data_IF_270245611472
#
_entry.id   IF_270245611472
#
_cell.length_a   1.000
_cell.length_b   1.000
_cell.length_c   1.000
_cell.angle_alpha   90.00
_cell.angle_beta   90.00
_cell.angle_gamma   90.00
#
_symmetry.space_group_name_H-M   'P 1'
#
loop_
_entity.id
_entity.type
_entity.pdbx_description
1 polymer ?
#
# COMPACT_ATOMS: atom_id res chain seq x y z
N UNK A 1 -21.01 7.15 -13.75
CA UNK A 1 -21.07 7.95 -11.58
C UNK A 1 -20.67 8.96 -11.71
N UNK A 2 -21.04 10.17 -11.18
CA UNK A 2 -20.99 11.55 -11.22
C UNK A 2 -19.88 11.51 -9.68
N UNK A 3 -18.76 11.64 -10.02
CA UNK A 3 -17.62 11.77 -8.70
C UNK A 3 -18.05 12.99 -8.25
N UNK A 4 -18.60 13.55 -7.08
CA UNK A 4 -18.57 14.49 -6.43
C UNK A 4 -17.20 15.16 -6.76
N UNK A 5 -17.16 16.59 -6.38
CA UNK A 5 -15.60 17.45 -6.60
C UNK A 5 -15.15 17.38 -5.35
N UNK A 6 -14.24 16.72 -4.77
CA UNK A 6 -13.70 16.80 -3.29
C UNK A 6 -12.94 18.37 -4.02
N UNK A 7 -13.08 19.10 -2.44
CA UNK A 7 -12.17 20.28 -2.05
C UNK A 7 -10.66 19.76 -1.96
N UNK A 8 -9.75 20.16 -3.00
CA UNK A 8 -8.86 19.97 -3.27
C UNK A 8 -7.56 20.37 -2.12
N UNK A 9 -8.07 21.33 -1.65
CA UNK A 9 -7.58 22.00 -0.10
C UNK A 9 -7.38 20.88 1.16
N UNK A 10 -8.59 20.55 0.99
CA UNK A 10 -8.90 19.45 2.44
C UNK A 10 -8.36 18.26 1.84
N UNK A 11 -8.27 17.42 0.93
CA UNK A 11 -7.14 16.66 0.50
C UNK A 11 -5.78 16.65 0.31
N UNK A 12 -5.61 17.66 0.61
CA UNK A 12 -3.70 17.95 0.52
C UNK A 12 -4.13 18.11 2.02
N UNK A 13 -4.25 18.71 2.61
CA UNK A 13 -4.60 18.48 4.16
C UNK A 13 -4.31 16.82 5.07
N UNK A 14 -5.43 16.10 4.13
CA UNK A 14 -5.73 14.90 4.66
C UNK A 14 -3.98 14.31 4.44
N UNK A 15 -3.87 14.12 2.88
CA UNK A 15 -2.17 13.52 2.93
C UNK A 15 -1.26 14.43 3.78
N UNK A 16 -1.24 15.27 3.65
CA UNK A 16 0.18 15.81 5.02
C UNK A 16 -0.12 15.03 6.70
N UNK A 17 -1.35 15.03 6.44
CA UNK A 17 -1.62 14.67 8.11
C UNK A 17 -0.98 12.86 8.26
N UNK A 18 -1.71 12.11 7.21
CA UNK A 18 -0.96 10.31 6.67
C UNK A 18 0.58 10.72 6.68
N UNK A 19 0.82 11.52 6.22
CA UNK A 19 2.40 11.55 5.76
C UNK A 19 3.02 11.78 7.56
N UNK A 20 2.77 12.94 8.33
CA UNK A 20 3.08 12.49 9.67
C UNK A 20 2.86 11.31 10.14
N UNK A 21 1.18 10.53 10.28
CA UNK A 21 1.38 9.80 11.14
C UNK A 21 1.89 8.49 10.87
N UNK A 22 1.95 8.29 9.34
CA UNK A 22 3.53 7.35 8.82
C UNK A 22 4.30 7.33 9.36
N UNK A 23 5.21 8.12 9.10
CA UNK A 23 6.50 8.14 9.11
C UNK A 23 6.53 8.18 10.84
N UNK A 24 6.04 8.75 11.83
CA UNK A 24 6.11 8.75 12.95
C UNK A 24 5.71 6.88 13.65
N UNK A 25 5.33 6.32 12.42
CA UNK A 25 5.11 5.01 12.69
C UNK A 25 6.09 4.19 12.23
N UNK A 26 7.27 4.78 11.60
CA UNK A 26 8.35 4.40 10.77
C UNK A 26 7.76 3.58 9.90
N UNK A 27 6.71 3.74 8.85
CA UNK A 27 6.21 3.43 7.88
C UNK A 27 6.52 3.93 6.30
N UNK A 28 6.91 5.35 6.28
CA UNK A 28 7.30 5.68 5.05
C UNK A 28 8.67 6.80 5.60
N UNK A 29 9.98 5.95 5.67
CA UNK A 29 11.24 6.20 6.15
C UNK A 29 11.92 6.94 4.90
N UNK A 30 13.10 7.66 5.66
CA UNK A 30 13.83 8.97 4.63
C UNK A 30 12.82 9.76 3.40
N UNK A 31 12.43 9.66 2.48
CA UNK A 31 11.67 10.09 1.18
C UNK A 31 10.93 9.14 0.35
N UNK A 32 10.56 7.83 1.05
CA UNK A 32 9.58 6.81 0.65
C UNK A 32 8.54 6.95 1.05
N UNK A 33 7.78 6.31 -0.03
CA UNK A 33 6.06 6.26 -0.35
C UNK A 33 5.48 7.36 -0.85
N UNK A 34 4.34 7.27 -1.46
CA UNK A 34 3.57 8.08 -1.82
C UNK A 34 2.39 7.98 -1.97
N UNK A 35 1.60 9.19 -1.49
CA UNK A 35 0.14 9.59 -1.35
C UNK A 35 -0.50 9.88 -2.32
N UNK A 36 -1.83 9.53 -2.60
CA UNK A 36 -2.67 10.30 -3.61
C UNK A 36 -4.49 10.22 -3.21
N UNK A 37 -5.13 10.77 -3.83
CA UNK A 37 -6.28 11.41 -3.41
C UNK A 37 -7.51 11.62 -4.77
N UNK A 38 -8.33 11.30 -5.42
CA UNK A 38 -9.12 11.47 -6.65
C UNK A 38 -9.63 12.75 -6.05
N UNK A 39 -9.67 13.85 -6.61
CA UNK A 39 -10.37 15.41 -6.76
C UNK A 39 -11.58 15.42 -7.67
N UNK A 40 -11.38 14.70 -8.66
CA UNK A 40 -12.97 14.62 -9.76
C UNK A 40 -12.63 13.40 -10.59
N UNK A 41 -13.64 13.09 -11.34
CA UNK A 41 -13.48 11.76 -12.47
C UNK A 41 -12.22 12.42 -13.33
N UNK A 42 -11.52 13.24 -13.56
CA UNK A 42 -9.76 13.65 -14.11
C UNK A 42 -8.49 13.39 -13.51
N UNK A 43 -9.08 14.48 -12.29
CA UNK A 43 -7.67 14.94 -11.51
C UNK A 43 -7.48 13.84 -10.65
N UNK A 44 -6.29 13.93 -10.06
CA UNK A 44 -5.71 13.32 -8.47
C UNK A 44 -4.39 14.50 -8.00
N UNK A 45 -4.71 14.36 -7.15
CA UNK A 45 -3.77 14.93 -6.36
C UNK A 45 -2.96 14.22 -5.71
N UNK A 46 -1.84 14.43 -5.73
CA UNK A 46 -0.41 13.30 -4.99
C UNK A 46 0.50 14.36 -4.65
N UNK A 47 1.60 13.35 -3.69
CA UNK A 47 2.41 13.76 -3.28
C UNK A 47 3.70 14.04 -4.45
N UNK A 48 4.67 15.10 -4.15
CA UNK A 48 5.55 15.17 -5.12
C UNK A 48 6.88 14.55 -4.92
N UNK A 49 7.19 13.97 -6.10
CA UNK A 49 8.53 13.42 -5.65
C UNK A 49 9.96 13.59 -4.81
N UNK A 50 10.43 12.41 -3.92
CA UNK A 50 11.59 13.02 -3.25
C UNK A 50 11.38 13.28 -2.05
N UNK A 51 10.21 14.16 -1.05
CA UNK A 51 9.72 14.74 -0.29
C UNK A 51 9.60 13.81 1.03
N UNK A 52 10.16 14.45 2.07
CA UNK A 52 10.04 13.42 2.98
C UNK A 52 8.57 13.59 3.80
N UNK A 53 7.50 12.65 4.09
CA UNK A 53 6.43 12.48 4.21
C UNK A 53 5.89 13.64 5.29
N UNK A 54 6.84 13.22 6.85
CA UNK A 54 6.55 14.01 7.95
C UNK A 54 6.53 15.44 7.49
N UNK A 55 7.50 15.93 7.01
CA UNK A 55 7.54 17.73 6.80
C UNK A 55 6.84 18.45 5.30
N UNK A 56 6.21 17.32 4.61
CA UNK A 56 5.42 17.81 3.60
C UNK A 56 4.65 18.88 3.98
N UNK A 57 4.13 20.23 2.87
CA UNK A 57 3.68 21.05 2.83
C UNK A 57 2.34 20.93 1.48
N UNK A 58 1.14 21.89 1.55
CA UNK A 58 0.47 22.02 0.90
C UNK A 58 1.11 22.23 -0.52
N UNK A 59 2.44 23.23 -0.71
CA UNK A 59 3.13 22.93 -2.01
C UNK A 59 3.75 21.81 -2.32
N UNK A 60 3.84 20.49 -1.56
CA UNK A 60 4.45 19.40 -1.72
C UNK A 60 3.13 18.70 -2.30
N UNK A 61 2.30 18.79 -2.33
CA UNK A 61 0.97 18.24 -3.39
C UNK A 61 0.85 19.07 -4.88
N UNK A 62 0.43 17.91 -5.53
CA UNK A 62 0.46 18.31 -6.98
C UNK A 62 -0.57 17.48 -7.75
N UNK A 63 -1.03 18.16 -8.77
CA UNK A 63 -2.46 17.23 -9.98
C UNK A 63 -1.78 16.55 -10.78
N UNK A 64 -2.05 15.35 -10.94
CA UNK A 64 -2.19 15.00 -11.75
C UNK A 64 -3.15 14.57 -12.82
N UNK A 65 -3.35 14.40 -13.93
CA UNK A 65 -4.35 13.56 -14.98
C UNK A 65 -4.05 12.34 -14.97
N UNK A 66 -5.58 11.28 -15.20
CA UNK A 66 -5.28 10.05 -14.98
C UNK A 66 -4.45 9.00 -15.57
N UNK A 67 -3.29 10.10 -16.68
CA UNK A 67 -2.28 9.17 -17.42
C UNK A 67 -0.93 9.72 -16.86
N UNK A 68 -1.14 10.70 -15.94
CA UNK A 68 0.59 10.62 -14.67
C UNK A 68 0.69 11.99 -15.31
N UNK A 69 0.42 12.50 -16.00
CA UNK A 69 0.84 13.65 -16.48
C UNK A 69 0.23 15.15 -15.36
N UNK A 70 2.10 15.69 -14.94
CA UNK A 70 1.88 17.19 -14.10
C UNK A 70 0.57 18.08 -14.58
N UNK A 71 -0.09 18.06 -13.70
CA UNK A 71 -1.00 19.70 -14.27
C UNK A 71 -1.04 20.77 -13.27
N UNK A 72 0.22 20.92 -12.46
CA UNK A 72 0.79 21.45 -11.78
C UNK A 72 2.41 21.99 -12.12
N UNK A 73 2.36 23.47 -12.48
CA UNK A 73 3.63 23.95 -13.38
C UNK A 73 5.01 23.71 -12.65
N UNK A 74 5.81 22.99 -13.38
CA UNK A 74 6.98 23.27 -12.69
C UNK A 74 7.24 21.58 -11.33
N UNK A 75 6.27 21.63 -11.37
CA UNK A 75 5.90 20.17 -10.44
C UNK A 75 6.72 18.92 -11.10
N UNK A 76 7.36 17.93 -10.33
CA UNK A 76 7.47 16.83 -10.84
C UNK A 76 6.90 15.86 -10.45
N UNK A 77 6.02 14.49 -10.76
CA UNK A 77 5.69 13.88 -10.63
C UNK A 77 6.29 12.68 -10.03
N UNK A 78 5.86 11.56 -9.24
CA UNK A 78 7.21 10.29 -9.07
C UNK A 78 6.67 9.08 -9.95
N UNK A 79 7.66 8.34 -10.27
CA UNK A 79 7.77 7.67 -11.65
C UNK A 79 6.10 6.95 -10.84
N UNK A 80 6.32 5.68 -10.07
CA UNK A 80 4.81 5.79 -9.08
C UNK A 80 3.81 6.40 -9.44
N UNK A 81 3.55 7.60 -10.30
CA UNK A 81 2.37 8.17 -10.23
C UNK A 81 1.57 7.31 -10.93
N UNK A 82 2.11 6.40 -12.06
CA UNK A 82 1.45 5.38 -12.88
C UNK A 82 1.09 4.17 -12.13
N UNK A 83 1.14 4.01 -10.92
CA UNK A 83 0.85 2.52 -10.43
C UNK A 83 -0.66 3.21 -9.64
N UNK A 84 -0.73 4.47 -9.01
CA UNK A 84 -1.94 5.16 -8.81
C UNK A 84 -2.99 5.64 -9.51
N UNK A 85 -2.71 5.95 -10.65
CA UNK A 85 -3.51 6.08 -11.93
C UNK A 85 -4.30 4.85 -12.39
N UNK A 86 -3.14 4.00 -12.66
CA UNK A 86 -3.86 2.76 -12.90
C UNK A 86 -5.16 2.31 -12.71
N UNK A 87 -4.76 2.30 -10.59
CA UNK A 87 -5.88 1.77 -9.71
C UNK A 87 -7.36 3.26 -9.66
N UNK A 88 -7.01 4.63 -10.15
CA UNK A 88 -8.16 4.64 -10.62
C UNK A 88 -8.83 4.92 -11.37
N UNK A 89 -7.85 4.52 -12.96
CA UNK A 89 -8.81 4.26 -14.19
C UNK A 89 -9.45 2.87 -13.87
N UNK A 90 -8.77 2.17 -13.28
CA UNK A 90 -10.14 0.41 -13.26
C UNK A 90 -10.79 1.04 -12.64
N UNK A 91 -10.87 1.19 -11.01
CA UNK A 91 -11.94 1.56 -10.06
C UNK A 91 -12.08 3.16 -10.20
N UNK A 92 -13.00 3.71 -10.53
CA UNK A 92 -13.80 4.64 -10.28
C UNK A 92 -14.56 5.27 -8.95
N UNK A 93 -14.65 4.17 -8.17
CA UNK A 93 -15.22 4.15 -6.89
C UNK A 93 -13.45 4.82 -5.99
N UNK A 94 -12.10 4.61 -6.13
CA UNK A 94 -11.53 4.54 -5.72
C UNK A 94 -11.23 6.06 -5.45
N UNK A 95 -10.90 6.39 -3.93
CA UNK A 95 -10.91 7.66 -4.15
C UNK A 95 -9.26 8.24 -2.99
N UNK A 96 -9.11 6.99 -2.89
CA UNK A 96 -7.66 6.95 -1.89
C UNK A 96 -6.64 6.19 -2.16
N UNK A 97 -5.08 6.29 -2.90
CA UNK A 97 -4.07 5.14 -3.09
C UNK A 97 -3.35 5.69 -1.90
N UNK A 98 -2.83 4.25 -1.18
CA UNK A 98 -1.30 4.78 -0.25
C UNK A 98 -0.59 3.78 -0.52
N UNK A 99 0.51 4.54 -0.27
CA UNK A 99 1.86 3.38 -0.66
C UNK A 99 3.08 3.41 0.33
N UNK A 100 3.26 2.55 1.24
CA UNK A 100 4.35 2.93 2.44
C UNK A 100 5.31 1.51 2.18
N UNK A 101 6.65 1.89 2.91
CA UNK A 101 7.34 0.75 2.96
C UNK A 101 8.09 0.70 4.52
N UNK A 102 7.18 -0.27 4.84
CA UNK A 102 7.36 -0.41 6.22
C UNK A 102 8.58 -1.70 6.45
N UNK A 103 9.10 -1.54 7.38
CA UNK A 103 10.00 -3.04 7.72
C UNK A 103 9.86 -4.57 7.56
N UNK A 104 8.32 -4.19 8.05
CA UNK A 104 7.44 -5.50 7.73
C UNK A 104 6.93 -5.76 6.14
N UNK A 105 6.63 -4.98 5.76
CA UNK A 105 5.77 -4.80 4.39
C UNK A 105 7.27 -5.44 3.97
N UNK A 106 8.35 -5.15 3.58
CA UNK A 106 9.62 -5.02 3.32
C UNK A 106 9.96 -6.49 3.28
N UNK A 107 10.40 -7.30 4.61
CA UNK A 107 11.22 -8.20 4.66
C UNK A 107 9.60 -9.14 3.97
N UNK A 108 8.86 -9.17 4.57
CA UNK A 108 7.46 -10.42 4.28
C UNK A 108 7.75 -10.25 2.63
N UNK A 109 7.90 -9.09 1.79
CA UNK A 109 7.86 -9.47 0.46
C UNK A 109 8.77 -10.08 -0.25
N UNK A 110 10.15 -10.21 0.08
CA UNK A 110 11.39 -10.79 0.08
C UNK A 110 11.70 -12.53 0.57
N UNK A 111 10.39 -12.57 2.10
CA UNK A 111 10.65 -14.30 2.22
C UNK A 111 9.12 -15.10 2.13
N UNK A 112 8.37 -14.76 1.55
CA UNK A 112 6.74 -15.11 1.47
C UNK A 112 6.70 -15.35 -0.55
N UNK A 113 7.12 -16.36 -0.76
CA UNK A 113 7.23 -16.52 -2.17
C UNK A 113 5.92 -15.01 -3.06
N UNK A 114 4.83 -15.78 -3.95
CA UNK A 114 4.56 -14.82 -4.53
C UNK A 114 3.24 -14.64 -3.85
N UNK A 115 2.56 -14.77 -3.20
CA UNK A 115 1.48 -14.04 -2.26
C UNK A 115 1.36 -14.39 -0.94
N UNK A 116 1.18 -13.32 -0.34
CA UNK A 116 1.03 -13.53 0.85
C UNK A 116 -0.45 -13.47 1.87
N UNK A 117 -0.76 -15.02 2.34
CA UNK A 117 -1.80 -15.21 2.86
C UNK A 117 -2.22 -14.68 4.58
N UNK A 118 -3.63 -14.12 4.24
CA UNK A 118 -4.03 -13.40 5.95
C UNK A 118 -4.92 -13.97 6.10
N UNK A 119 -4.99 -14.73 7.39
CA UNK A 119 -6.37 -15.53 7.70
C UNK A 119 -6.34 -15.46 9.08
N UNK A 120 -7.50 -15.54 9.90
CA UNK A 120 -7.76 -15.48 11.30
C UNK A 120 -7.75 -14.08 12.10
N UNK A 121 -7.38 -12.96 11.35
CA UNK A 121 -7.08 -11.98 11.88
C UNK A 121 -8.25 -11.16 12.24
N UNK A 122 -8.71 -10.33 13.60
CA UNK A 122 -9.87 -9.40 13.20
C UNK A 122 -10.40 -8.24 12.35
N UNK A 123 -8.63 -7.55 12.27
CA UNK A 123 -8.23 -6.56 11.54
C UNK A 123 -8.59 -6.32 9.72
N UNK A 124 -9.46 -8.40 9.47
CA UNK A 124 -9.49 -8.12 8.07
C UNK A 124 -11.24 -7.19 7.63
N UNK A 125 -11.64 -7.58 8.80
CA UNK A 125 -12.93 -6.22 8.62
C UNK A 125 -12.62 -4.97 7.93
N UNK A 126 -11.25 -4.61 8.30
CA UNK A 126 -11.22 -3.21 7.66
C UNK A 126 -11.24 -2.99 6.10
N UNK A 127 -11.07 -4.33 5.79
CA UNK A 127 -11.10 -4.46 4.36
C UNK A 127 -12.98 -3.98 3.43
N UNK A 128 -13.22 -3.65 2.52
CA UNK A 128 -14.79 -3.66 1.78
C UNK A 128 -15.09 -4.89 1.71
N UNK A 129 -16.39 -5.54 1.96
CA UNK A 129 -16.62 -6.72 2.03
C UNK A 129 -16.60 -7.46 2.91
N UNK A 130 -15.58 -7.53 3.55
CA UNK A 130 -15.08 -8.48 4.50
C UNK A 130 -15.59 -8.50 5.98
N UNK A 131 -17.10 -9.43 6.30
CA UNK A 131 -17.74 -9.39 7.50
C UNK A 131 -16.91 -10.25 8.89
N UNK A 132 -16.02 -11.03 8.31
CA UNK A 132 -15.41 -12.18 9.43
C UNK A 132 -13.83 -12.14 9.24
N UNK A 133 -13.25 -13.07 10.26
CA UNK A 133 -11.76 -12.77 10.56
C UNK A 133 -11.66 -14.21 9.60
N UNK A 134 -12.84 -15.01 9.47
CA UNK A 134 -12.59 -16.61 8.88
C UNK A 134 -12.18 -16.20 6.92
N UNK A 135 -12.43 -15.00 6.62
CA UNK A 135 -11.77 -14.73 5.05
C UNK A 135 -10.54 -15.17 5.18
N UNK A 136 -9.81 -15.45 3.87
CA UNK A 136 -8.61 -15.05 3.51
C UNK A 136 -8.78 -14.38 2.29
N UNK A 137 -7.44 -13.46 2.52
CA UNK A 137 -7.13 -12.56 1.42
C UNK A 137 -5.62 -12.63 1.51
N UNK A 138 -5.83 -13.12 0.02
CA UNK A 138 -4.29 -12.75 -0.57
C UNK A 138 -3.55 -11.39 -0.88
N UNK A 139 -2.24 -11.21 -0.24
CA UNK A 139 -1.58 -9.94 -0.93
C UNK A 139 -0.75 -10.97 -1.93
N UNK A 140 -0.68 -10.30 -3.36
CA UNK A 140 -0.26 -10.54 -4.38
C UNK A 140 1.60 -9.84 -3.85
N UNK A 141 2.36 -10.60 -4.38
CA UNK A 141 3.93 -9.88 -4.50
C UNK A 141 4.61 -9.73 -5.92
N UNK A 142 4.61 -8.48 -6.62
CA UNK A 142 5.20 -8.60 -7.55
C UNK A 142 6.77 -8.02 -7.37
N UNK A 143 7.65 -8.50 -8.37
CA UNK A 143 8.61 -7.85 -8.93
C UNK A 143 9.02 -6.57 -8.99
N UNK A 144 9.96 -6.24 -8.21
CA UNK A 144 10.52 -4.80 -8.26
C UNK A 144 10.74 -4.32 -9.84
N UNK A 145 10.57 -3.68 -10.24
CA UNK A 145 10.48 -3.04 -11.43
C UNK A 145 10.49 -1.66 -11.80
N UNK A 146 11.84 -1.22 -12.45
CA UNK A 146 11.66 0.17 -12.16
C UNK A 146 11.36 0.58 -13.51
N UNK A 147 10.70 0.06 -14.65
CA UNK A 147 9.89 0.15 -15.85
C UNK A 147 8.49 0.04 -15.31
N UNK A 148 7.75 1.37 -14.90
CA UNK A 148 6.21 1.93 -13.51
C UNK A 148 5.50 1.33 -15.08
N UNK A 149 5.54 1.73 -16.36
CA UNK A 149 4.27 1.40 -17.36
C UNK A 149 4.37 -0.23 -17.23
N UNK A 150 5.46 -1.20 -17.29
CA UNK A 150 5.57 -2.57 -17.35
C UNK A 150 4.91 -3.31 -16.10
N UNK A 151 4.96 -2.64 -15.24
CA UNK A 151 4.89 -3.06 -13.40
C UNK A 151 3.38 -2.99 -13.47
N UNK A 152 2.81 -1.87 -13.53
CA UNK A 152 1.35 -1.32 -13.86
C UNK A 152 0.34 -2.17 -14.48
N UNK A 153 1.21 -2.10 -15.93
CA UNK A 153 0.48 -3.38 -16.65
C UNK A 153 0.45 -4.44 -15.70
N UNK A 154 1.29 -5.57 -15.30
CA UNK A 154 1.41 -6.56 -14.66
C UNK A 154 -0.10 -6.46 -13.29
N UNK A 155 0.05 -5.53 -12.81
CA UNK A 155 -0.71 -5.73 -11.83
C UNK A 155 -1.83 -5.57 -12.41
N UNK A 156 -2.42 -4.22 -13.42
CA UNK A 156 -3.84 -4.55 -13.77
C UNK A 156 -4.01 -6.17 -14.04
N UNK A 157 -3.03 -6.52 -15.60
CA UNK A 157 -3.59 -7.87 -15.97
C UNK A 157 -3.77 -8.81 -14.54
N UNK A 158 -2.97 -8.56 -13.69
CA UNK A 158 -3.42 -10.08 -12.16
C UNK A 158 -4.30 -9.19 -12.01
N UNK A 159 -5.20 -8.66 -11.93
CA UNK A 159 -6.26 -7.92 -10.92
C UNK A 159 -7.51 -8.64 -12.26
N UNK A 160 -7.14 -8.41 -13.51
CA UNK A 160 -8.39 -9.07 -14.53
C UNK A 160 -8.40 -10.49 -14.31
N UNK A 161 -6.94 -11.39 -14.30
CA UNK A 161 -7.33 -12.54 -14.21
C UNK A 161 -8.12 -13.00 -13.06
N UNK A 162 -7.69 -12.62 -11.81
CA UNK A 162 -7.98 -13.18 -10.73
C UNK A 162 -9.25 -12.25 -9.49
N UNK A 163 -9.41 -11.15 -10.00
CA UNK A 163 -10.44 -10.82 -9.57
C UNK A 163 -10.23 -9.11 -8.78
N UNK A 164 -11.08 -9.11 -7.71
CA UNK A 164 -11.43 -8.00 -6.79
C UNK A 164 -9.50 -8.24 -5.90
N UNK A 165 -8.84 -7.41 -5.31
CA UNK A 165 -8.10 -6.86 -4.50
C UNK A 165 -8.20 -5.97 -3.83
N UNK A 166 -7.97 -5.74 -2.51
CA UNK A 166 -7.54 -5.13 -1.71
C UNK A 166 -5.94 -4.22 -1.23
N UNK A 167 -4.76 -5.14 -1.51
CA UNK A 167 -3.80 -3.99 -2.12
C UNK A 167 -2.54 -5.41 -2.61
N UNK A 168 -1.40 -4.94 -2.55
CA UNK A 168 -0.36 -5.79 -3.04
C UNK A 168 1.19 -5.52 -2.78
N UNK A 169 1.68 -6.30 -2.48
CA UNK A 169 3.60 -5.76 -2.50
C UNK A 169 4.29 -5.63 -3.09
N UNK A 170 4.93 -4.99 -3.41
CA UNK A 170 6.20 -4.91 -4.66
C UNK A 170 7.49 -5.31 -3.75
N UNK A 171 8.15 -6.69 -4.12
CA UNK A 171 9.47 -7.26 -3.60
C UNK A 171 10.59 -6.53 -3.05
N UNK A 172 11.11 -6.33 -1.61
CA UNK A 172 11.78 -5.65 -1.11
C UNK A 172 11.83 -4.15 -1.11
N UNK A 173 10.72 -3.62 -1.65
CA UNK A 173 9.88 -2.17 -1.94
C UNK A 173 8.79 -2.24 -0.54
N UNK A 174 7.82 -2.46 -0.72
CA UNK A 174 6.74 -1.62 -0.04
C UNK A 174 5.47 -2.25 0.17
N UNK A 175 4.41 -1.76 0.36
CA UNK A 175 2.49 -2.15 0.47
C UNK A 175 2.18 -0.89 -0.78
N UNK A 176 0.71 -1.24 -1.14
CA UNK A 176 -0.04 -0.25 -1.90
C UNK A 176 -1.15 -0.58 -1.86
N UNK A 177 -2.37 0.38 -1.09
CA UNK A 177 -3.83 -0.35 -0.70
C UNK A 177 -4.63 0.97 -1.16
N UNK A 178 -5.98 0.62 -1.74
CA UNK A 178 -6.63 1.88 -2.04
C UNK A 178 -8.08 1.66 -1.68
N UNK A 179 -9.15 2.75 -1.03
CA UNK A 179 -9.77 2.86 -0.66
C UNK A 179 -10.76 3.78 -1.50
N UNK A 180 -12.18 3.62 -1.40
CA UNK A 180 -12.98 5.36 -1.11
C UNK A 180 -12.55 6.43 -0.55
N UNK A 181 -11.64 6.32 -0.29
CA UNK A 181 -11.71 7.94 0.30
C UNK A 181 -10.26 7.36 1.20
N UNK A 182 -9.13 8.44 1.53
CA UNK A 182 -8.32 8.70 2.48
C UNK A 182 -8.15 8.17 3.65
N UNK A 183 -9.32 8.49 4.00
CA UNK A 183 -9.46 7.87 5.52
C UNK A 183 -9.87 6.11 5.67
N UNK A 184 -10.30 5.57 4.70
CA UNK A 184 -10.01 4.07 4.66
C UNK A 184 -8.80 3.41 4.28
N UNK A 185 -8.46 4.20 3.26
CA UNK A 185 -7.33 3.77 3.09
C UNK A 185 -6.42 3.99 4.10
N UNK A 186 -6.18 4.75 4.74
CA UNK A 186 -5.44 4.95 5.83
C UNK A 186 -5.12 3.69 6.91
N UNK A 187 -6.40 3.63 7.44
CA UNK A 187 -7.35 2.03 8.05
C UNK A 187 -6.88 1.08 7.53
N UNK A 188 -7.16 0.88 5.98
CA UNK A 188 -6.27 0.01 5.58
C UNK A 188 -4.72 -0.45 5.71
N UNK A 189 -4.21 0.47 5.59
CA UNK A 189 -2.80 0.68 6.00
C UNK A 189 -2.43 0.52 7.32
N UNK A 190 -3.27 0.67 8.34
CA UNK A 190 -3.02 0.08 9.99
C UNK A 190 -3.41 -1.11 9.83
N UNK A 191 -4.41 -1.47 9.30
CA UNK A 191 -4.65 -3.08 9.26
C UNK A 191 -3.66 -3.83 8.71
N UNK A 192 -3.42 -4.20 7.45
CA UNK A 192 -1.89 -4.36 7.02
C UNK A 192 -0.76 -4.52 7.65
N UNK A 193 -0.13 -3.28 8.04
CA UNK A 193 0.87 -3.29 8.70
C UNK A 193 0.56 -3.90 10.35
N UNK A 194 0.01 -3.59 10.83
CA UNK A 194 -0.25 -4.65 12.05
C UNK A 194 -0.19 -6.45 12.27
N UNK A 195 -0.99 -6.87 10.72
CA UNK A 195 -1.31 -7.90 10.63
C UNK A 195 0.15 -8.38 9.69
N UNK A 196 1.14 -8.17 8.89
CA UNK A 196 2.24 -8.11 8.44
C UNK A 196 3.41 -8.14 9.67
N UNK A 197 3.14 -7.02 10.97
CA UNK A 197 4.41 -7.42 11.88
C UNK A 197 3.72 -8.62 12.58
N UNK A 198 2.56 -9.24 12.85
CA UNK A 198 2.03 -10.70 13.80
C UNK A 198 2.51 -11.79 12.44
N UNK A 199 2.34 -11.57 11.37
CA UNK A 199 3.11 -12.32 10.69
C UNK A 199 4.99 -12.81 11.00
N UNK A 200 5.35 -11.57 11.08
CA UNK A 200 7.22 -11.88 10.81
C UNK A 200 7.23 -12.32 12.13
N UNK A 201 6.34 -11.91 13.50
CA UNK A 201 6.42 -12.53 14.86
C UNK A 201 6.61 -13.72 14.99
N UNK A 202 5.12 -14.42 14.32
CA UNK A 202 4.55 -16.02 14.15
C UNK A 202 5.61 -17.05 13.34
N UNK A 203 6.23 -16.10 12.41
CA UNK A 203 7.51 -17.09 11.45
C UNK A 203 8.78 -16.96 12.52
N UNK A 204 9.09 -16.32 13.27
CA UNK A 204 10.24 -16.17 14.03
C UNK A 204 9.81 -16.91 15.08
N UNK A 205 8.99 -16.86 16.08
CA UNK A 205 8.58 -18.08 16.51
C UNK A 205 8.11 -19.71 16.63
N UNK A 206 7.63 -19.97 15.31
CA UNK A 206 7.90 -21.32 14.42
C UNK A 206 9.05 -21.34 14.23
N UNK A 207 9.75 -21.02 13.47
CA UNK A 207 11.45 -21.02 13.16
C UNK A 207 12.09 -21.72 14.88
N UNK A 208 12.06 -21.29 15.89
CA UNK A 208 12.33 -21.20 17.36
C UNK A 208 12.05 -22.64 17.67
N UNK A 209 10.78 -22.78 17.39
CA UNK A 209 9.76 -24.12 18.14
C UNK A 209 10.46 -24.56 17.05
N UNK A 210 10.60 -25.53 16.25
CA UNK A 210 11.04 -26.31 15.38
C UNK A 210 12.66 -26.30 15.82
N UNK A 211 13.52 -25.49 15.51
CA UNK A 211 14.98 -25.27 16.24
C UNK A 211 15.15 -26.25 17.13
N UNK A 212 14.18 -25.65 18.32
CA UNK A 212 14.41 -26.52 19.75
C UNK A 212 13.89 -28.22 19.71
N UNK A 213 12.95 -28.30 19.01
CA UNK A 213 12.91 -30.06 18.52
C UNK A 213 13.89 -30.84 18.16
N UNK A 214 14.67 -30.11 17.15
CA UNK A 214 15.75 -30.74 16.15
C UNK A 214 17.13 -31.39 17.54
N UNK A 215 17.17 -30.14 18.46
CA UNK A 215 18.44 -30.16 19.47
C UNK A 215 17.96 -31.84 20.86
N UNK A 216 16.93 -31.74 20.38
CA UNK A 216 16.87 -33.18 21.66
C UNK A 216 18.43 -34.44 21.58
N UNK A 217 18.99 -34.19 22.05
CA UNK A 217 20.62 -35.54 21.69
C UNK A 217 19.73 -37.10 22.72
N UNK A 218 19.64 -38.03 21.44
CA UNK A 218 19.35 -39.25 22.20
C UNK A 218 20.45 -39.48 22.96
N UNK A 219 20.23 -40.00 24.02
CA UNK A 219 20.62 -40.39 24.91
C UNK A 219 21.14 -41.70 24.61
N UNK A 220 21.72 -42.34 24.00
CA UNK A 220 21.82 -43.67 24.10
C UNK A 220 22.39 -44.01 25.71
N UNK A 221 21.64 -45.05 26.46
CA UNK A 221 21.89 -45.96 27.32
C UNK A 221 23.07 -47.07 26.34
#
# INVERSE_FOLDING_TARGET
MIHPVVDYRQQAETLLQLGREFHARGWVPATSGNFSARVDASRVAITVSGRHKARLTTDDIMLVDLDGNSLSPGKRPSAETLLHTALYRRHPEVGGVLHTHSPAATVLSLTVGNTLMLQGYELLKAFAGVATHETRIGIPIFANDQDMTRLSAQVDAWITEHGALHAYLIAGHGLYTWARDLRHAGIQIEALEFMFECELLRRRIGSWVNCASMEKPRCSR
#
